data_IF_021443374873
#
_entry.id   IF_021443374873
#
_cell.length_a   1.000
_cell.length_b   1.000
_cell.length_c   1.000
_cell.angle_alpha   90.00
_cell.angle_beta   90.00
_cell.angle_gamma   90.00
#
_symmetry.space_group_name_H-M   'P 1'
#
loop_
_entity.id
_entity.type
_entity.pdbx_description
1 polymer ?
#
# COMPACT_ATOMS: atom_id res chain seq x y z
N UNK A 1 44.98 -42.46 -21.57
CA UNK A 1 44.30 -44.05 -20.94
C UNK A 1 44.38 -43.68 -19.23
N UNK A 2 43.45 -43.96 -19.08
CA UNK A 2 43.28 -43.86 -16.93
C UNK A 2 44.33 -43.64 -16.67
N UNK A 3 43.64 -42.76 -15.36
CA UNK A 3 44.22 -43.56 -14.01
C UNK A 3 43.54 -42.17 -12.76
N UNK A 4 41.90 -42.41 -12.23
CA UNK A 4 42.22 -41.92 -10.87
C UNK A 4 42.34 -41.08 -10.35
N UNK A 5 40.85 -40.41 -9.49
CA UNK A 5 40.90 -40.18 -8.40
C UNK A 5 39.39 -39.45 -7.84
N UNK A 6 39.28 -40.06 -6.73
CA UNK A 6 37.66 -39.85 -5.87
C UNK A 6 37.81 -38.54 -4.77
N UNK A 7 37.11 -38.21 -4.32
CA UNK A 7 36.94 -36.94 -3.17
C UNK A 7 37.50 -35.87 -3.12
N UNK A 8 36.23 -35.22 -2.67
CA UNK A 8 35.93 -34.34 -1.23
C UNK A 8 34.51 -33.54 -1.47
N UNK A 9 33.61 -34.25 -0.93
CA UNK A 9 32.38 -33.01 -0.97
C UNK A 9 32.95 -32.52 0.71
N UNK A 10 33.00 -31.14 0.78
CA UNK A 10 33.36 -30.41 1.80
C UNK A 10 31.95 -29.55 1.40
N UNK A 11 30.80 -30.25 2.93
CA UNK A 11 29.60 -29.36 3.00
C UNK A 11 29.97 -28.30 4.22
N UNK A 12 29.93 -27.41 3.93
CA UNK A 12 30.35 -26.47 4.96
C UNK A 12 29.04 -25.77 5.11
N UNK A 13 28.51 -26.04 6.21
CA UNK A 13 27.30 -24.81 7.30
C UNK A 13 27.88 -23.77 7.58
N UNK A 14 27.67 -23.08 7.71
CA UNK A 14 27.86 -21.79 8.36
C UNK A 14 26.77 -21.80 9.35
N UNK A 15 26.59 -21.34 10.23
CA UNK A 15 26.35 -21.32 11.72
C UNK A 15 25.19 -20.18 11.90
N UNK A 16 23.93 -20.66 12.43
CA UNK A 16 22.95 -19.91 12.65
C UNK A 16 23.24 -18.70 13.77
N UNK A 17 22.90 -17.60 12.74
CA UNK A 17 23.14 -16.66 13.68
C UNK A 17 21.94 -15.32 13.61
N UNK A 18 21.18 -15.12 14.23
CA UNK A 18 19.54 -15.10 14.16
C UNK A 18 20.06 -13.51 13.20
N UNK A 19 19.13 -13.66 12.66
CA UNK A 19 19.01 -12.80 11.53
C UNK A 19 17.18 -12.11 11.57
N UNK A 20 17.62 -11.09 12.49
CA UNK A 20 16.59 -10.30 12.55
C UNK A 20 16.11 -9.67 10.99
N UNK A 21 14.72 -9.39 10.95
CA UNK A 21 14.36 -8.85 9.60
C UNK A 21 14.92 -7.78 8.98
N UNK A 22 15.05 -6.83 9.70
CA UNK A 22 16.18 -5.56 9.70
C UNK A 22 17.33 -6.07 8.78
N UNK A 23 17.99 -6.67 9.32
CA UNK A 23 19.57 -6.75 8.86
C UNK A 23 19.42 -7.52 7.28
N UNK A 24 18.58 -8.05 6.66
CA UNK A 24 18.32 -8.39 5.57
C UNK A 24 17.83 -6.90 4.43
N UNK A 25 17.34 -6.17 5.20
CA UNK A 25 17.15 -4.57 4.60
C UNK A 25 18.62 -3.79 4.51
N UNK A 26 19.70 -4.62 4.87
CA UNK A 26 21.15 -3.65 4.91
C UNK A 26 22.05 -4.22 4.05
N UNK A 27 22.36 -5.51 3.88
CA UNK A 27 23.12 -6.35 3.48
C UNK A 27 23.51 -6.57 1.60
N UNK A 28 22.26 -5.74 1.29
CA UNK A 28 22.58 -5.91 -0.55
C UNK A 28 22.85 -4.75 -0.87
N UNK A 29 23.39 -4.19 -1.86
CA UNK A 29 23.66 -3.01 -2.42
C UNK A 29 22.38 -2.17 -2.60
N UNK A 30 22.20 -1.40 -1.64
CA UNK A 30 20.99 -0.68 -2.27
C UNK A 30 21.33 0.58 -3.21
N UNK A 31 22.27 -0.01 -4.35
CA UNK A 31 22.36 1.11 -5.42
C UNK A 31 20.71 1.45 -5.63
N UNK A 32 20.64 2.92 -5.98
CA UNK A 32 19.28 3.22 -6.50
C UNK A 32 19.55 3.03 -7.81
N UNK A 33 19.48 2.06 -8.50
CA UNK A 33 19.87 1.36 -10.10
C UNK A 33 18.88 1.29 -10.96
N UNK A 34 18.01 1.48 -11.45
CA UNK A 34 17.54 1.37 -12.81
C UNK A 34 17.41 -0.09 -12.78
N UNK A 35 16.74 -0.87 -12.11
CA UNK A 35 16.20 -2.31 -11.99
C UNK A 35 15.03 -3.07 -11.89
N UNK A 36 14.83 -4.12 -11.63
CA UNK A 36 13.46 -4.54 -11.78
C UNK A 36 13.34 -4.38 -10.08
N UNK A 37 14.39 -4.47 -9.44
CA UNK A 37 13.77 -4.36 -7.71
C UNK A 37 13.71 -3.28 -7.16
N UNK A 38 14.01 -2.08 -7.97
CA UNK A 38 14.07 -0.66 -7.79
C UNK A 38 12.02 -0.27 -8.65
N UNK A 39 11.93 -0.96 -9.26
CA UNK A 39 10.70 -0.85 -9.77
C UNK A 39 9.01 -1.88 -8.75
N UNK A 40 9.68 -3.08 -8.48
CA UNK A 40 8.79 -4.17 -7.63
C UNK A 40 8.48 -3.59 -6.59
N UNK A 41 9.81 -3.00 -5.63
CA UNK A 41 10.08 -2.64 -4.53
C UNK A 41 8.46 -1.72 -4.09
N UNK A 42 8.83 -0.38 -4.51
CA UNK A 42 7.75 0.56 -4.61
C UNK A 42 6.72 -0.11 -5.05
N UNK A 43 6.58 -0.64 -6.58
CA UNK A 43 5.12 -1.52 -6.90
C UNK A 43 4.41 -2.11 -5.70
N UNK A 44 5.53 -3.20 -5.32
CA UNK A 44 4.99 -4.12 -4.27
C UNK A 44 4.13 -3.07 -2.58
N UNK A 45 4.80 -1.78 -2.42
CA UNK A 45 4.31 -1.13 -1.31
C UNK A 45 2.83 -0.41 -1.62
N UNK A 46 2.65 -0.02 -2.86
CA UNK A 46 1.55 0.96 -3.18
C UNK A 46 0.22 -0.70 -3.38
N UNK A 47 0.86 -1.56 -3.79
CA UNK A 47 -0.19 -2.75 -3.94
C UNK A 47 -0.64 -3.17 -2.74
N UNK A 48 0.56 -3.63 -1.42
CA UNK A 48 -0.26 -4.05 -0.13
C UNK A 48 -1.04 -2.82 0.51
N UNK A 49 -0.70 -1.28 0.08
CA UNK A 49 -1.67 -0.72 0.56
C UNK A 49 -3.14 -0.79 0.22
N UNK A 50 -3.03 -0.71 -1.16
CA UNK A 50 -3.79 -0.64 -2.09
C UNK A 50 -4.70 -1.61 -1.51
N UNK A 51 -4.39 -3.00 -1.83
CA UNK A 51 -5.38 -4.16 -1.22
C UNK A 51 -5.69 -3.71 0.18
N UNK A 52 -4.95 -3.13 1.19
CA UNK A 52 -4.88 -3.09 2.47
C UNK A 52 -6.93 -1.56 2.42
N UNK A 53 -6.31 -0.93 1.92
CA UNK A 53 -7.56 0.21 1.56
C UNK A 53 -8.95 -0.14 1.00
N UNK A 54 -8.62 -1.54 -0.11
CA UNK A 54 -10.02 -2.34 -0.89
C UNK A 54 -11.07 -2.81 0.48
N UNK A 55 -10.23 -3.10 1.43
CA UNK A 55 -11.11 -3.56 2.75
C UNK A 55 -10.96 -2.98 4.04
N UNK A 56 -10.26 -1.88 4.06
CA UNK A 56 -10.52 -1.04 5.12
C UNK A 56 -11.64 -0.07 4.98
N UNK A 57 -11.93 0.25 3.78
CA UNK A 57 -12.81 1.17 3.36
C UNK A 57 -13.97 0.75 3.21
N UNK A 58 -14.71 -0.47 2.52
CA UNK A 58 -15.80 -0.81 2.93
C UNK A 58 -15.88 -1.28 4.46
N UNK A 59 -15.16 -1.56 5.42
CA UNK A 59 -15.15 -2.06 6.63
C UNK A 59 -15.56 -0.68 7.26
N UNK A 60 -14.93 0.52 7.18
CA UNK A 60 -15.41 1.66 7.49
C UNK A 60 -16.84 2.16 7.42
N UNK A 61 -17.03 2.37 5.98
CA UNK A 61 -18.64 2.80 5.66
C UNK A 61 -19.48 1.53 6.22
N UNK A 62 -19.57 0.47 6.12
CA UNK A 62 -20.45 -0.49 6.83
C UNK A 62 -20.56 -0.26 8.52
N UNK A 63 -19.84 -0.19 8.64
CA UNK A 63 -19.71 -0.06 10.26
C UNK A 63 -20.08 1.39 10.66
N UNK A 64 -19.94 2.44 10.26
CA UNK A 64 -20.62 4.07 10.53
C UNK A 64 -21.87 3.60 10.86
N UNK A 65 -22.77 3.12 9.32
CA UNK A 65 -24.25 2.97 9.33
C UNK A 65 -24.68 2.32 10.47
N UNK A 66 -24.12 1.10 11.46
CA UNK A 66 -24.22 0.48 12.60
C UNK A 66 -24.20 1.76 13.94
N UNK A 67 -23.80 3.05 14.37
CA UNK A 67 -23.99 3.37 15.71
C UNK A 67 -23.22 2.51 16.91
N UNK A 68 -21.64 2.22 16.51
CA UNK A 68 -21.57 1.46 18.18
C UNK A 68 -20.23 2.84 17.81
N UNK A 69 -20.17 3.41 19.54
CA UNK A 69 -19.01 4.36 19.64
C UNK A 69 -17.58 3.59 20.13
N UNK A 70 -17.55 2.12 20.62
CA UNK A 70 -16.31 1.57 20.87
C UNK A 70 -15.66 1.13 19.60
N UNK A 71 -16.23 1.11 18.29
CA UNK A 71 -15.83 0.89 16.99
C UNK A 71 -15.17 2.17 16.61
N UNK A 72 -15.53 3.32 16.79
CA UNK A 72 -15.23 4.38 16.70
C UNK A 72 -13.30 4.77 17.37
N UNK A 73 -12.87 4.09 18.53
CA UNK A 73 -11.72 4.10 19.17
C UNK A 73 -10.87 3.18 18.18
N UNK A 74 -11.09 1.99 17.87
CA UNK A 74 -10.90 0.93 17.51
C UNK A 74 -10.29 1.70 16.02
N UNK A 75 -11.18 2.49 15.21
CA UNK A 75 -10.61 3.07 13.77
C UNK A 75 -9.68 3.99 14.00
N UNK A 76 -9.74 5.12 14.92
CA UNK A 76 -8.91 6.24 14.79
C UNK A 76 -7.57 5.36 15.45
N UNK A 77 -7.72 4.33 16.14
CA UNK A 77 -6.20 3.87 16.46
C UNK A 77 -5.25 3.25 15.24
N UNK A 78 -6.43 2.56 14.36
CA UNK A 78 -6.16 2.07 13.17
C UNK A 78 -5.69 3.21 12.52
N UNK A 79 -6.11 4.41 12.42
CA UNK A 79 -5.72 5.49 11.34
C UNK A 79 -4.37 6.05 11.50
N UNK A 80 -4.19 6.17 13.26
CA UNK A 80 -2.90 6.70 13.69
C UNK A 80 -1.84 5.36 13.16
N UNK A 81 -2.17 4.21 13.70
CA UNK A 81 -0.74 3.60 13.54
C UNK A 81 -1.00 3.34 11.83
N UNK A 82 -1.92 3.65 10.89
CA UNK A 82 -1.45 3.35 9.46
C UNK A 82 -0.44 4.77 9.65
N UNK A 83 -0.66 5.72 9.78
CA UNK A 83 -0.06 7.39 9.37
C UNK A 83 1.40 6.68 10.56
N UNK A 84 1.56 6.36 11.58
CA UNK A 84 2.54 6.31 12.25
C UNK A 84 4.18 5.39 11.81
N UNK A 85 3.39 4.19 10.57
CA UNK A 85 3.87 3.46 9.83
C UNK A 85 4.42 4.23 8.38
N UNK A 86 3.80 5.08 7.82
CA UNK A 86 3.94 5.70 6.79
C UNK A 86 5.26 6.84 6.93
N UNK A 87 4.92 7.36 8.62
CA UNK A 87 5.94 8.33 8.97
C UNK A 87 7.21 7.47 9.13
N UNK A 88 7.44 6.64 10.03
CA UNK A 88 8.53 5.80 10.04
C UNK A 88 9.07 5.24 8.76
N UNK A 89 8.48 4.48 7.87
CA UNK A 89 9.16 4.14 6.49
C UNK A 89 9.66 5.27 5.75
N UNK A 90 8.66 6.23 5.80
CA UNK A 90 9.14 7.90 4.92
C UNK A 90 10.72 7.81 5.92
N UNK A 91 10.68 8.18 7.02
CA UNK A 91 11.62 8.28 7.95
C UNK A 91 12.88 7.27 7.41
N UNK A 92 12.80 6.47 7.48
CA UNK A 92 13.66 5.33 7.08
C UNK A 92 14.22 5.32 5.77
N UNK A 93 13.34 5.57 4.63
CA UNK A 93 13.48 5.94 3.19
C UNK A 93 14.70 7.19 3.14
N UNK A 94 14.17 8.07 3.57
CA UNK A 94 15.29 9.59 3.66
C UNK A 94 16.32 9.56 4.15
N UNK A 95 16.77 8.27 5.58
CA UNK A 95 17.72 7.71 5.93
C UNK A 95 18.48 7.09 4.74
N UNK A 96 18.18 5.84 4.40
CA UNK A 96 18.44 4.87 3.79
C UNK A 96 19.05 5.64 2.29
N UNK A 97 18.36 6.70 1.66
CA UNK A 97 18.66 7.46 0.53
C UNK A 97 19.91 8.04 0.94
N UNK A 98 19.97 8.81 2.24
CA UNK A 98 20.92 9.86 2.36
C UNK A 98 22.25 9.17 2.69
N UNK A 99 22.41 7.78 3.65
CA UNK A 99 22.97 7.50 4.04
C UNK A 99 24.11 5.70 4.37
N UNK A 100 23.25 5.62 2.93
CA UNK A 100 24.05 4.33 2.54
C UNK A 100 25.34 5.15 1.89
N UNK A 101 26.24 3.89 2.32
CA UNK A 101 28.09 3.74 2.21
C UNK A 101 27.97 4.86 0.48
N UNK A 102 27.09 4.75 -0.24
CA UNK A 102 27.25 5.10 -1.45
C UNK A 102 25.48 6.46 -1.41
N UNK A 103 25.89 7.00 -0.73
CA UNK A 103 24.96 7.98 -0.53
C UNK A 103 25.01 9.52 -1.20
N UNK A 104 24.18 10.61 -0.99
CA UNK A 104 25.07 12.05 -1.31
C UNK A 104 25.99 12.49 0.73
N UNK A 105 25.39 11.66 1.39
CA UNK A 105 25.62 12.35 3.07
C UNK A 105 25.50 13.51 3.41
N UNK A 106 24.07 14.15 2.69
CA UNK A 106 23.50 15.72 3.22
C UNK A 106 23.99 16.62 2.34
N UNK A 107 25.69 15.64 1.50
CA UNK A 107 26.23 17.05 0.27
C UNK A 107 25.41 17.15 -0.46
N UNK A 108 24.66 18.33 -1.32
CA UNK A 108 23.79 18.21 -2.15
C UNK A 108 24.40 19.19 -3.67
N UNK A 109 25.73 19.90 -3.43
CA UNK A 109 26.78 20.00 -4.38
C UNK A 109 28.39 19.69 -3.84
N UNK A 110 28.59 19.63 -4.62
CA UNK A 110 30.48 19.95 -4.58
C UNK A 110 30.93 20.34 -5.53
N UNK A 111 31.40 21.52 -5.00
CA UNK A 111 31.88 22.19 -5.80
C UNK A 111 31.47 22.87 -7.23
N UNK A 112 31.50 22.72 -7.86
CA UNK A 112 30.19 23.03 -9.52
C UNK A 112 29.55 21.73 -9.79
N UNK A 113 29.28 20.62 -9.09
CA UNK A 113 28.68 19.72 -10.23
C UNK A 113 27.45 18.98 -8.12
N UNK A 114 26.21 18.41 -9.03
CA UNK A 114 25.38 17.82 -8.23
C UNK A 114 25.54 17.00 -7.43
N UNK A 115 25.58 16.36 -6.10
CA UNK A 115 25.68 15.21 -5.77
C UNK A 115 24.30 14.08 -5.65
N UNK A 116 24.62 13.41 -6.74
CA UNK A 116 23.63 11.50 -6.84
C UNK A 116 21.81 12.88 -6.46
N UNK A 117 21.71 13.65 -7.39
CA UNK A 117 20.41 14.12 -7.86
C UNK A 117 19.39 13.27 -7.55
N UNK A 118 19.33 11.73 -7.80
CA UNK A 118 18.21 11.01 -7.85
C UNK A 118 17.98 10.20 -6.59
N UNK A 119 19.12 10.31 -5.60
CA UNK A 119 18.90 9.67 -4.27
C UNK A 119 18.17 11.42 -3.49
N UNK A 120 18.30 12.49 -3.76
CA UNK A 120 17.82 13.67 -3.40
C UNK A 120 16.35 13.92 -3.71
N UNK A 121 15.77 13.45 -4.97
CA UNK A 121 14.55 13.26 -5.58
C UNK A 121 13.74 12.39 -4.93
N UNK A 122 14.14 11.36 -4.26
CA UNK A 122 13.53 10.37 -3.08
C UNK A 122 13.46 10.82 -2.25
N UNK A 123 14.50 11.22 -1.53
CA UNK A 123 14.60 11.33 -0.31
C UNK A 123 13.36 12.85 -0.14
N UNK A 124 13.25 13.70 -1.24
CA UNK A 124 12.38 14.78 -1.14
C UNK A 124 11.07 14.22 -1.22
N UNK A 125 10.48 12.92 -1.77
CA UNK A 125 9.65 12.24 -1.76
C UNK A 125 8.90 12.05 -0.73
N UNK A 126 10.07 10.92 -0.04
CA UNK A 126 9.72 10.44 1.27
C UNK A 126 9.72 11.32 2.34
N UNK A 127 10.72 12.81 2.36
CA UNK A 127 9.80 13.92 3.27
C UNK A 127 8.58 14.32 3.31
N UNK A 128 8.31 14.62 2.08
CA UNK A 128 6.52 14.67 1.94
C UNK A 128 5.69 13.80 2.34
N UNK A 129 5.83 12.45 2.40
CA UNK A 129 5.04 10.99 2.93
C UNK A 129 5.72 11.36 4.59
N UNK A 130 6.02 11.66 4.52
CA UNK A 130 6.86 12.07 6.55
C UNK A 130 5.76 13.00 6.89
N UNK A 131 5.96 14.16 6.12
CA UNK A 131 4.76 15.11 6.65
C UNK A 131 3.27 15.17 6.40
N UNK A 132 2.95 14.02 5.83
CA UNK A 132 1.43 13.64 5.33
C UNK A 132 1.24 12.43 6.85
N UNK A 133 2.11 11.74 7.02
CA UNK A 133 1.91 11.18 7.96
C UNK A 133 2.08 11.57 9.35
N UNK A 134 2.56 12.41 9.80
CA UNK A 134 2.70 13.69 10.95
C UNK A 134 1.02 14.35 10.91
N UNK A 135 0.90 15.34 9.47
CA UNK A 135 -0.33 15.79 9.53
C UNK A 135 -1.77 14.83 9.41
N UNK A 136 -1.22 13.46 9.21
CA UNK A 136 -2.59 12.62 9.68
C UNK A 136 -2.70 12.11 11.55
N UNK A 137 -1.71 12.02 11.91
CA UNK A 137 -1.20 11.71 13.27
C UNK A 137 -1.78 13.14 14.15
N UNK A 138 -1.71 14.11 13.67
CA UNK A 138 -1.99 15.63 13.92
C UNK A 138 -3.71 15.82 13.73
N UNK A 139 -4.10 14.94 12.97
CA UNK A 139 -5.89 15.06 13.01
C UNK A 139 -6.43 14.76 14.16
N UNK A 140 -5.73 13.27 14.80
CA UNK A 140 -6.41 12.37 15.69
C UNK A 140 -6.04 12.56 17.10
N UNK A 141 -4.91 13.49 17.11
CA UNK A 141 -4.29 13.87 18.15
C UNK A 141 -4.26 15.31 18.84
N UNK A 142 -4.41 15.95 18.33
CA UNK A 142 -4.61 17.57 18.60
C UNK A 142 -5.96 18.05 17.97
N UNK A 143 -6.84 18.44 18.99
CA UNK A 143 -8.45 19.39 18.89
C UNK A 143 -8.62 20.25 17.73
N UNK A 144 -6.70 21.05 17.89
CA UNK A 144 -6.76 22.49 17.11
C UNK A 144 -6.46 22.09 15.44
N UNK A 145 -6.20 20.58 14.94
CA UNK A 145 -5.92 21.26 13.69
C UNK A 145 -7.43 20.97 12.51
N UNK A 146 -7.16 21.95 11.73
CA UNK A 146 -8.14 22.08 10.62
C UNK A 146 -8.84 20.97 10.40
N UNK A 147 -9.92 20.70 10.05
CA UNK A 147 -10.94 19.67 9.58
C UNK A 147 -9.91 19.75 8.37
N UNK A 148 -9.45 18.61 7.44
CA UNK A 148 -9.08 18.26 6.07
C UNK A 148 -7.57 18.44 5.91
N UNK A 149 -6.85 18.94 6.67
CA UNK A 149 -5.39 18.78 6.97
C UNK A 149 -4.91 17.69 6.44
N UNK A 150 -5.12 16.61 7.17
CA UNK A 150 -4.67 15.19 6.54
C UNK A 150 -4.82 15.15 4.95
N UNK A 151 -5.97 15.21 4.69
CA UNK A 151 -5.98 14.66 3.02
C UNK A 151 -5.27 16.06 2.24
N UNK A 152 -5.34 17.14 2.54
CA UNK A 152 -4.81 17.90 1.81
C UNK A 152 -2.96 17.77 1.66
N UNK A 153 -2.66 17.51 2.83
CA UNK A 153 -1.26 17.36 2.95
C UNK A 153 -0.36 16.02 2.24
N UNK A 154 -1.78 14.92 2.65
CA UNK A 154 -1.94 13.81 1.56
C UNK A 154 -1.67 14.50 -0.04
N UNK A 155 -2.62 14.67 -0.64
CA UNK A 155 -2.90 15.01 -1.66
C UNK A 155 -1.37 16.09 -2.31
N UNK A 156 -1.12 16.77 -1.44
CA UNK A 156 -0.33 17.76 -1.98
C UNK A 156 1.38 16.05 -2.14
N UNK A 157 1.21 15.37 -1.10
CA UNK A 157 2.55 14.42 -1.33
C UNK A 157 2.67 13.60 -2.28
N UNK A 158 0.98 12.89 -2.90
CA UNK A 158 1.13 12.43 -4.13
C UNK A 158 1.18 13.54 -5.06
N UNK A 159 1.13 14.11 -5.04
CA UNK A 159 1.51 15.39 -6.60
C UNK A 159 2.35 15.26 -6.02
N UNK A 160 3.58 15.94 -5.44
CA UNK A 160 4.69 16.27 -5.18
C UNK A 160 5.69 14.74 -5.89
N UNK A 161 5.23 13.58 -5.32
CA UNK A 161 5.44 12.35 -6.18
C UNK A 161 5.49 11.98 -7.49
N UNK A 162 4.41 12.71 -8.13
CA UNK A 162 3.86 12.47 -9.62
C UNK A 162 4.78 13.84 -10.44
N UNK A 163 5.14 14.68 -9.54
CA UNK A 163 5.58 16.02 -9.94
C UNK A 163 7.48 15.51 -10.05
N UNK A 164 7.85 14.91 -9.07
CA UNK A 164 9.42 14.91 -9.24
C UNK A 164 10.07 13.27 -10.10
N UNK A 165 8.46 12.29 -10.52
CA UNK A 165 8.17 11.58 -10.82
C UNK A 165 8.47 11.67 -12.97
N UNK A 166 7.62 13.17 -12.67
CA UNK A 166 7.61 13.52 -14.37
C UNK A 166 9.17 13.65 -14.97
N UNK A 167 9.73 14.43 -14.42
CA UNK A 167 10.98 15.03 -14.52
C UNK A 167 11.96 13.86 -14.42
N UNK A 168 11.66 12.76 -13.69
CA UNK A 168 12.69 12.00 -13.49
C UNK A 168 12.66 10.91 -14.89
N UNK A 169 11.93 11.46 -16.08
CA UNK A 169 11.60 10.15 -16.92
C UNK A 169 11.97 10.94 -18.06
N UNK A 170 12.03 12.70 -18.22
CA UNK A 170 12.15 13.50 -18.90
C UNK A 170 13.45 12.71 -19.72
N UNK A 171 13.58 12.72 -20.72
CA UNK A 171 14.58 12.45 -22.35
C UNK A 171 14.96 11.12 -22.15
N UNK A 172 14.01 10.05 -21.55
CA UNK A 172 14.14 8.62 -21.97
C UNK A 172 13.96 8.08 -23.47
N UNK A 173 14.26 6.69 -23.68
CA UNK A 173 13.73 6.24 -24.67
C UNK A 173 12.30 5.93 -24.70
N UNK A 174 11.65 6.22 -26.27
CA UNK A 174 10.23 6.24 -26.30
C UNK A 174 9.55 5.34 -25.20
N UNK A 175 9.77 4.04 -25.73
CA UNK A 175 9.08 2.74 -24.50
C UNK A 175 9.10 3.18 -23.07
N UNK A 176 10.43 3.22 -23.00
CA UNK A 176 10.71 3.91 -21.27
C UNK A 176 10.28 4.95 -21.05
N UNK A 177 9.90 6.08 -21.69
CA UNK A 177 9.01 7.47 -21.24
C UNK A 177 7.77 6.97 -21.50
N UNK A 178 6.90 6.38 -22.28
CA UNK A 178 5.54 6.32 -22.67
C UNK A 178 5.24 5.64 -21.17
N UNK A 179 5.83 3.95 -20.75
CA UNK A 179 5.12 3.12 -20.04
C UNK A 179 5.26 4.24 -18.87
N UNK A 180 6.42 4.47 -18.32
CA UNK A 180 6.33 5.81 -16.96
C UNK A 180 5.51 6.96 -17.17
N UNK A 181 5.10 7.28 -18.23
CA UNK A 181 4.25 8.43 -18.44
C UNK A 181 2.81 8.04 -18.16
N UNK A 182 2.52 6.57 -18.09
CA UNK A 182 1.34 6.32 -17.96
C UNK A 182 1.09 5.73 -16.45
N UNK A 183 2.18 6.11 -15.70
CA UNK A 183 1.90 5.90 -14.15
C UNK A 183 1.41 6.94 -13.44
N UNK A 184 1.91 8.05 -14.21
CA UNK A 184 1.72 9.33 -14.02
C UNK A 184 0.34 9.83 -14.17
N UNK A 185 -1.02 9.70 -14.59
CA UNK A 185 -2.49 9.28 -14.77
C UNK A 185 -2.52 8.74 -13.52
N UNK A 186 -2.21 7.32 -12.86
CA UNK A 186 -2.56 7.36 -11.61
C UNK A 186 -2.25 8.07 -10.44
N UNK A 187 -1.32 8.28 -10.52
CA UNK A 187 -0.41 9.05 -9.40
C UNK A 187 -1.31 10.55 -9.31
N UNK A 188 -1.40 11.41 -10.36
CA UNK A 188 -1.97 12.46 -10.42
C UNK A 188 -3.88 12.26 -10.64
N UNK A 189 -4.46 11.53 -10.96
CA UNK A 189 -5.86 10.93 -10.65
C UNK A 189 -5.64 10.37 -9.01
N UNK A 190 -4.76 10.32 -8.22
CA UNK A 190 -5.00 9.66 -6.73
C UNK A 190 -5.09 10.93 -6.13
N UNK A 191 -3.76 11.84 -6.10
CA UNK A 191 -3.70 12.82 -5.97
C UNK A 191 -4.68 13.68 -6.04
N UNK A 192 -5.44 14.07 -7.51
CA UNK A 192 -6.79 15.09 -7.54
C UNK A 192 -7.87 14.07 -6.94
N UNK A 193 -7.97 13.01 -6.87
CA UNK A 193 -9.03 12.03 -5.80
C UNK A 193 -9.23 12.36 -4.63
N UNK A 194 -7.99 12.55 -3.88
CA UNK A 194 -7.53 12.73 -2.27
C UNK A 194 -7.79 14.13 -2.11
N UNK A 195 -7.78 15.12 -3.32
CA UNK A 195 -7.67 16.59 -2.83
C UNK A 195 -9.27 16.95 -2.99
N UNK A 196 -10.27 16.44 -3.68
CA UNK A 196 -11.15 16.09 -3.82
C UNK A 196 -12.02 15.83 -2.42
N UNK A 197 -11.38 14.86 -1.86
CA UNK A 197 -12.07 14.74 -0.41
C UNK A 197 -11.51 15.55 0.76
N UNK A 198 -10.96 16.69 0.79
CA UNK A 198 -11.03 17.98 1.20
C UNK A 198 -12.71 18.19 1.64
N UNK A 199 -13.31 18.23 0.37
CA UNK A 199 -14.28 19.46 0.51
C UNK A 199 -15.34 17.80 0.42
N UNK A 200 -15.17 16.52 -0.08
CA UNK A 200 -16.11 15.83 0.08
C UNK A 200 -15.86 14.85 1.17
N UNK A 201 -15.73 15.19 1.97
CA UNK A 201 -15.16 14.01 2.98
C UNK A 201 -16.05 12.61 3.46
N UNK A 202 -15.37 11.84 3.68
CA UNK A 202 -15.33 10.49 4.10
C UNK A 202 -16.48 9.80 2.63
N UNK A 203 -16.54 10.48 1.30
CA UNK A 203 -17.47 9.97 0.55
C UNK A 203 -16.54 8.58 0.23
N UNK A 204 -17.35 7.35 -0.12
CA UNK A 204 -17.03 6.16 0.10
C UNK A 204 -16.87 6.21 -1.55
N UNK A 205 -17.11 6.50 -2.37
CA UNK A 205 -16.90 6.48 -3.61
C UNK A 205 -15.96 6.96 -4.06
N UNK A 206 -15.17 8.52 -3.68
CA UNK A 206 -13.99 8.50 -3.62
C UNK A 206 -12.86 8.18 -3.20
N UNK A 207 -12.88 7.24 -1.62
CA UNK A 207 -12.17 6.67 -1.24
C UNK A 207 -12.34 5.12 -1.72
N UNK A 208 -13.04 4.32 -2.86
CA UNK A 208 -12.84 3.30 -3.24
C UNK A 208 -12.21 3.52 -4.80
N UNK A 209 -12.05 4.85 -5.28
CA UNK A 209 -11.83 5.62 -6.82
C UNK A 209 -9.77 5.60 -6.38
N UNK A 210 -9.39 6.29 -5.18
CA UNK A 210 -8.14 6.47 -4.96
C UNK A 210 -7.85 5.08 -4.62
N UNK A 211 -8.64 4.12 -4.20
CA UNK A 211 -7.77 2.60 -3.68
C UNK A 211 -7.77 1.91 -5.20
N UNK A 212 -8.26 1.73 -6.19
CA UNK A 212 -8.39 1.62 -7.33
C UNK A 212 -6.81 2.17 -7.66
N UNK A 213 -7.33 3.35 -7.55
CA UNK A 213 -5.66 3.88 -8.46
C UNK A 213 -4.23 3.26 -7.83
N UNK A 214 -4.34 3.51 -6.51
CA UNK A 214 -3.28 2.95 -5.85
C UNK A 214 -2.89 1.03 -6.04
N UNK A 215 -3.93 0.75 -6.51
CA UNK A 215 -3.63 -0.83 -6.54
C UNK A 215 -3.01 -1.19 -7.99
N UNK A 216 -3.69 0.26 -9.26
CA UNK A 216 -3.14 0.49 -10.41
C UNK A 216 -1.64 0.36 -10.21
N UNK A 217 -1.12 1.45 -9.50
CA UNK A 217 0.46 2.24 -9.65
C UNK A 217 0.71 1.15 -9.00
N UNK A 218 0.56 0.46 -7.86
CA UNK A 218 1.57 -0.76 -7.68
C UNK A 218 1.85 -1.79 -8.67
N UNK A 219 0.51 -2.69 -9.53
CA UNK A 219 0.67 -3.27 -10.32
C UNK A 219 1.39 -2.46 -11.73
N UNK A 220 1.28 -1.35 -12.01
CA UNK A 220 1.95 -0.81 -12.57
C UNK A 220 3.41 -0.93 -12.38
N UNK A 221 4.24 -0.45 -11.45
CA UNK A 221 5.14 -0.48 -11.00
C UNK A 221 6.05 -1.79 -11.27
N UNK A 222 5.63 -2.80 -11.18
CA UNK A 222 5.60 -4.16 -11.80
C UNK A 222 5.74 -4.22 -12.96
N UNK A 223 4.73 -3.74 -13.38
CA UNK A 223 4.97 -3.90 -15.47
C UNK A 223 5.70 -3.04 -15.84
N UNK A 224 6.63 -2.02 -15.45
CA UNK A 224 7.44 -1.18 -15.89
C UNK A 224 8.64 -2.07 -15.13
N UNK A 225 8.55 -2.92 -14.19
CA UNK A 225 9.73 -3.81 -14.18
C UNK A 225 9.86 -4.93 -15.02
N UNK A 226 9.24 -5.28 -15.48
CA UNK A 226 9.18 -6.39 -16.10
C UNK A 226 9.18 -6.01 -17.98
N UNK A 227 8.74 -4.74 -18.26
CA UNK A 227 8.93 -4.70 -19.76
C UNK A 227 10.21 -4.03 -19.50
N UNK A 228 10.86 -3.16 -18.69
CA UNK A 228 12.60 -2.68 -19.23
C UNK A 228 13.44 -3.86 -18.28
N UNK A 229 13.14 -4.52 -17.07
CA UNK A 229 14.18 -5.23 -16.69
C UNK A 229 13.70 -6.81 -17.07
N UNK A 230 13.30 -7.48 -18.06
CA UNK A 230 12.84 -8.62 -17.73
C UNK A 230 14.07 -9.77 -17.23
N UNK A 231 12.58 -10.51 -15.89
CA UNK A 231 13.55 -11.20 -15.12
C UNK A 231 13.41 -12.34 -15.48
N UNK A 232 14.65 -13.26 -15.36
CA UNK A 232 15.39 -14.18 -15.83
C UNK A 232 15.79 -14.21 -17.79
N UNK A 233 15.98 -12.98 -17.83
CA UNK A 233 16.96 -12.78 -19.12
C UNK A 233 16.45 -13.23 -20.65
N UNK A 234 14.93 -12.67 -20.48
CA UNK A 234 14.19 -12.49 -21.69
C UNK A 234 14.62 -11.71 -22.85
N UNK A 235 14.23 -11.73 -23.79
CA UNK A 235 14.27 -10.66 -24.86
C UNK A 235 14.12 -9.58 -24.40
N UNK A 236 14.90 -8.32 -24.75
CA UNK A 236 14.77 -7.18 -24.59
C UNK A 236 13.45 -6.05 -25.50
N UNK A 237 12.63 -5.11 -25.33
CA UNK A 237 11.61 -4.74 -25.59
C UNK A 237 12.30 -3.85 -26.77
N UNK A 238 12.18 -3.33 -27.88
CA UNK A 238 12.35 -2.53 -28.99
C UNK A 238 11.99 -1.07 -28.09
N UNK A 239 12.61 0.06 -27.95
CA UNK A 239 12.36 1.05 -27.22
C UNK A 239 11.95 1.97 -28.66
N UNK A 240 11.74 1.63 -29.72
CA UNK A 240 11.67 2.34 -30.98
C UNK A 240 10.01 1.45 -31.38
N UNK A 241 10.28 0.56 -31.08
CA UNK A 241 8.63 0.14 -32.05
C UNK A 241 7.50 0.55 -31.40
N UNK A 242 6.42 1.12 -32.76
CA UNK A 242 5.19 1.97 -32.15
C UNK A 242 4.11 0.56 -31.69
N UNK A 243 4.11 -0.34 -32.14
CA UNK A 243 3.48 -1.54 -31.82
C UNK A 243 3.38 -1.53 -30.03
N UNK A 244 4.88 -1.79 -29.45
CA UNK A 244 5.25 -1.79 -28.39
C UNK A 244 4.52 -1.05 -27.11
N UNK A 245 4.53 0.37 -27.88
CA UNK A 245 3.76 1.76 -26.84
C UNK A 245 2.16 1.72 -27.49
N UNK A 246 1.62 0.55 -28.44
CA UNK A 246 -0.01 1.01 -28.86
C UNK A 246 -0.01 -0.94 -27.48
N UNK A 247 0.65 -1.92 -27.52
CA UNK A 247 0.35 -2.74 -26.74
C UNK A 247 0.44 -2.34 -24.86
N UNK A 248 1.26 -1.90 -24.79
CA UNK A 248 1.58 -1.37 -23.40
C UNK A 248 0.50 -0.48 -23.14
N UNK A 249 -0.32 0.69 -23.77
CA UNK A 249 -1.60 1.22 -23.96
C UNK A 249 -2.74 0.55 -23.11
N UNK A 250 -2.72 -0.60 -23.78
CA UNK A 250 -3.96 -1.60 -24.33
C UNK A 250 -3.79 -2.31 -22.71
N UNK A 251 -2.57 -2.96 -22.01
CA UNK A 251 -2.24 -2.86 -20.84
C UNK A 251 -2.46 -2.23 -19.73
N UNK A 252 -2.36 -1.24 -19.76
CA UNK A 252 -2.51 -0.24 -18.70
C UNK A 252 -4.01 -0.48 -18.35
N UNK A 253 -4.83 -0.26 -19.96
CA UNK A 253 -6.03 -0.53 -19.65
C UNK A 253 -7.11 -1.58 -18.59
N UNK A 254 -6.15 -2.79 -18.98
CA UNK A 254 -6.57 -4.45 -18.72
C UNK A 254 -5.89 -4.32 -17.12
N UNK A 255 -4.89 -3.47 -16.60
CA UNK A 255 -4.28 -3.51 -15.27
C UNK A 255 -5.58 -2.83 -14.57
N UNK A 256 -5.79 -1.31 -15.20
CA UNK A 256 -7.09 -0.97 -14.54
C UNK A 256 -8.32 -1.49 -14.40
N UNK A 257 -8.83 -2.22 -15.17
CA UNK A 257 -10.07 -2.64 -15.05
C UNK A 257 -9.73 -3.71 -14.26
N UNK A 258 -8.65 -4.53 -14.22
CA UNK A 258 -8.41 -5.43 -13.22
C UNK A 258 -8.54 -4.79 -12.01
N UNK A 259 -7.95 -3.89 -10.61
CA UNK A 259 -7.61 -2.88 -10.33
C UNK A 259 -9.30 -2.47 -9.19
N UNK A 260 -10.22 -1.85 -10.86
CA UNK A 260 -11.69 -1.70 -10.35
C UNK A 260 -12.41 -3.27 -9.91
N UNK A 261 -11.93 -4.36 -10.25
CA UNK A 261 -12.64 -5.75 -10.67
C UNK A 261 -12.46 -5.95 -9.03
N UNK A 262 -10.96 -5.94 -8.78
CA UNK A 262 -10.37 -5.93 -7.40
C UNK A 262 -11.20 -5.50 -6.12
N UNK A 263 -11.51 -4.01 -6.46
CA UNK A 263 -12.15 -3.18 -5.31
C UNK A 263 -13.37 -3.67 -5.34
N UNK A 264 -14.40 -4.10 -6.29
CA UNK A 264 -15.63 -4.20 -6.26
C UNK A 264 -15.84 -5.73 -5.77
N UNK A 265 -14.57 -6.56 -5.97
CA UNK A 265 -14.75 -8.00 -5.14
C UNK A 265 -14.48 -7.96 -3.71
N UNK A 266 -13.66 -6.95 -3.26
CA UNK A 266 -13.19 -6.85 -1.85
C UNK A 266 -14.57 -6.11 -1.25
N UNK A 267 -15.05 -5.26 -1.61
CA UNK A 267 -16.22 -4.87 -1.33
C UNK A 267 -17.36 -5.62 -1.25
N UNK A 268 -17.47 -6.49 -2.10
CA UNK A 268 -18.49 -7.67 -1.84
C UNK A 268 -18.58 -8.52 -0.63
N UNK A 269 -16.81 -8.87 -0.60
CA UNK A 269 -16.47 -9.79 0.27
C UNK A 269 -16.84 -9.60 1.86
N UNK A 270 -16.47 -8.43 1.92
CA UNK A 270 -16.60 -7.55 2.97
C UNK A 270 -18.16 -7.40 3.37
N UNK A 271 -19.14 -6.87 1.94
CA UNK A 271 -20.76 -6.58 2.74
C UNK A 271 -21.26 -8.52 3.00
N UNK A 272 -21.00 -9.25 2.59
CA UNK A 272 -21.31 -10.80 2.19
C UNK A 272 -20.99 -11.25 3.79
N UNK A 273 -19.60 -11.18 4.45
CA UNK A 273 -19.11 -10.95 5.71
C UNK A 273 -19.60 -10.74 6.95
N UNK A 274 -19.38 -9.06 6.82
CA UNK A 274 -20.79 -8.31 7.78
C UNK A 274 -22.18 -8.90 7.70
N UNK A 275 -22.74 -9.57 6.93
CA UNK A 275 -24.02 -9.36 7.07
C UNK A 275 -24.70 -10.57 7.49
N UNK A 276 -23.08 -11.94 7.00
CA UNK A 276 -23.43 -12.93 7.57
C UNK A 276 -22.98 -12.99 9.13
N UNK A 277 -22.38 -12.44 9.93
CA UNK A 277 -21.29 -12.05 11.06
C UNK A 277 -22.94 -11.55 11.66
N UNK A 278 -23.68 -10.42 11.20
CA UNK A 278 -24.89 -9.85 11.88
C UNK A 278 -26.42 -11.01 12.17
N UNK A 279 -26.39 -11.70 10.74
CA UNK A 279 -27.06 -12.91 10.59
C UNK A 279 -26.70 -14.20 12.08
N UNK A 280 -25.35 -14.33 12.17
CA UNK A 280 -25.31 -15.25 13.25
C UNK A 280 -25.44 -14.68 14.77
N UNK A 281 -25.11 -13.56 14.98
CA UNK A 281 -25.51 -13.09 16.03
C UNK A 281 -26.88 -12.85 16.70
N UNK A 282 -28.20 -12.01 15.65
CA UNK A 282 -29.56 -12.54 15.69
C UNK A 282 -29.90 -14.19 16.02
N UNK A 283 -29.24 -14.69 14.98
CA UNK A 283 -29.94 -15.88 15.37
C UNK A 283 -29.20 -16.88 16.94
N UNK A 284 -28.30 -16.42 17.67
CA UNK A 284 -27.40 -16.70 18.90
C UNK A 284 -28.63 -16.18 20.04
N UNK A 285 -28.99 -14.79 19.58
CA UNK A 285 -29.44 -13.84 20.71
C UNK A 285 -30.97 -14.42 20.58
N UNK A 286 -31.79 -15.16 19.53
CA UNK A 286 -32.94 -15.54 19.58
C UNK A 286 -32.78 -17.06 20.20
N UNK A 287 -31.76 -17.81 19.67
CA UNK A 287 -31.60 -18.69 20.94
C UNK A 287 -31.63 -18.96 22.00
N UNK A 288 -30.71 -17.72 22.71
CA UNK A 288 -30.82 -18.04 23.84
C UNK A 288 -32.11 -17.43 24.45
N UNK A 289 -32.83 -16.37 23.76
CA UNK A 289 -34.17 -16.10 24.23
C UNK A 289 -34.81 -17.30 24.78
N UNK A 290 -34.66 -18.13 23.42
CA UNK A 290 -36.06 -19.33 23.60
C UNK A 290 -35.20 -19.96 24.79
N UNK A 291 -34.09 -20.89 24.66
CA UNK A 291 -33.74 -21.14 26.04
C UNK A 291 -33.94 -20.80 27.66
N UNK A 292 -33.95 -19.74 27.69
CA UNK A 292 -34.45 -18.63 28.76
C UNK A 292 -36.13 -18.57 28.80
N UNK A 293 -36.77 -18.60 27.86
CA UNK A 293 -38.54 -18.81 28.09
C UNK A 293 -38.36 -20.61 28.40
N UNK A 294 -38.12 -21.26 27.90
CA UNK A 294 -38.30 -22.99 27.87
C UNK A 294 -38.05 -23.03 29.17
N UNK A 295 -36.89 -22.92 29.98
CA UNK A 295 -36.36 -23.01 31.47
C UNK A 295 -37.32 -22.22 32.60
N UNK A 296 -37.75 -20.64 31.85
CA UNK A 296 -38.85 -20.16 32.77
C UNK A 296 -40.32 -21.17 32.92
N UNK A 297 -40.85 -21.73 31.87
CA UNK A 297 -41.65 -22.38 31.66
C UNK A 297 -41.92 -23.53 32.31
N UNK A 298 -40.22 -24.52 32.02
CA UNK A 298 -40.78 -25.66 33.03
C UNK A 298 -40.40 -25.57 34.82
N UNK A 299 -39.81 -24.60 35.01
CA UNK A 299 -39.71 -24.04 36.51
C UNK A 299 -41.08 -23.58 36.80
N UNK A 300 -42.17 -23.15 36.37
CA UNK A 300 -42.85 -23.04 36.85
C UNK A 300 -44.48 -24.03 36.06
N UNK A 301 -44.11 -25.12 35.69
CA UNK A 301 -44.56 -26.71 35.82
C UNK A 301 -44.19 -26.98 36.51
N UNK A 302 -42.94 -27.10 37.30
CA UNK A 302 -42.36 -28.03 38.85
C UNK A 302 -42.66 -27.09 39.75
N UNK A 303 -42.68 -25.77 39.88
CA UNK A 303 -43.50 -25.19 40.87
C UNK A 303 -44.49 -25.16 41.60
N UNK A 304 -45.95 -25.44 40.41
CA UNK A 304 -47.12 -25.90 40.99
C UNK A 304 -47.50 -27.39 40.98
N UNK A 305 -46.28 -28.01 40.70
CA UNK A 305 -46.87 -29.85 41.07
C UNK A 305 -46.37 -30.48 42.85
N UNK A 306 -45.18 -29.08 43.53
CA UNK A 306 -45.23 -29.24 44.56
C UNK A 306 -46.32 -28.93 45.85
N UNK A 307 -47.89 -27.74 45.60
CA UNK A 307 -48.89 -27.99 46.29
C UNK A 307 -50.19 -28.88 46.67
N UNK A 308 -49.74 -29.75 46.44
CA UNK A 308 -50.76 -31.09 46.80
C UNK A 308 -50.61 -31.85 47.68
#
# INVERSE_FOLDING_TARGET
MYCVSCRNIHMFFPPFSHLTIVSLLFRCPWTVMANFKGHALPGSFFLIVGLWWSVKYPLKYFHRKGKSSQLTHYYQRLEITEAAIRTLFSVIGVLAEQFVPDGPHLHLSQESHWVKLMNWQHSTMYLFFAASGVADMLTYLSAHTPVGLDRLVMAVAVFNEGFLFYYHVHNRPPLDQHIHSLLLYAVFGGALSIALEVILRDNIVLELFRTSLAILQGTWFWQIGFVLFPPFGGPEWDQSDHNNIMFITMCFSWHYLAALCTVAISYSLVHCFLTRVKRHGEREIIGIQKLKSDHTYQTALLGGSDED
#
